data_IF_967727229510
#
_entry.id   IF_967727229510
#
_cell.length_a   1.000
_cell.length_b   1.000
_cell.length_c   1.000
_cell.angle_alpha   90.00
_cell.angle_beta   90.00
_cell.angle_gamma   90.00
#
_symmetry.space_group_name_H-M   'P 1'
#
loop_
_entity.id
_entity.type
_entity.pdbx_description
1 polymer ?
#
# COMPACT_ATOMS: atom_id res chain seq x y z
N UNK A 1 -10.54 -17.40 -9.08
CA UNK A 1 -11.26 -16.30 -7.93
C UNK A 1 -10.78 -14.94 -7.94
N UNK A 2 -11.43 -14.34 -8.74
CA UNK A 2 -10.84 -12.46 -8.69
C UNK A 2 -11.04 -12.13 -7.34
N UNK A 3 -9.80 -11.37 -6.79
CA UNK A 3 -9.80 -10.68 -5.24
C UNK A 3 -11.15 -9.72 -5.11
N UNK A 4 -12.71 -9.88 -4.36
CA UNK A 4 -12.97 -8.63 -4.89
C UNK A 4 -13.21 -7.18 -4.06
N UNK A 5 -12.18 -7.51 -3.47
CA UNK A 5 -11.88 -5.78 -2.83
C UNK A 5 -10.28 -5.57 -3.31
N UNK A 6 -9.54 -4.23 -3.23
CA UNK A 6 -8.28 -4.20 -3.99
C UNK A 6 -7.22 -3.81 -2.28
N UNK A 7 -6.36 -4.87 -2.14
CA UNK A 7 -5.58 -4.92 -1.30
C UNK A 7 -5.03 -3.30 -0.83
N UNK A 8 -4.85 -2.49 -2.27
CA UNK A 8 -4.29 -1.18 -1.49
C UNK A 8 -5.11 -0.25 -0.45
N UNK A 9 -6.61 -0.83 -0.93
CA UNK A 9 -7.41 0.18 -0.38
C UNK A 9 -7.11 -0.33 1.19
N UNK A 10 -8.00 -1.52 1.13
CA UNK A 10 -7.71 -2.32 2.67
C UNK A 10 -6.85 -1.66 3.43
N UNK A 11 -5.47 -2.05 2.88
CA UNK A 11 -4.20 -1.57 3.58
C UNK A 11 -4.71 -0.17 3.75
N UNK A 12 -4.72 1.05 3.59
CA UNK A 12 -5.32 2.11 3.36
C UNK A 12 -6.29 2.20 4.83
N UNK A 13 -7.06 1.78 4.69
CA UNK A 13 -8.03 1.78 5.58
C UNK A 13 -7.65 1.26 6.81
N UNK A 14 -6.83 0.39 6.99
CA UNK A 14 -6.52 -0.40 8.20
C UNK A 14 -5.03 0.65 8.94
N UNK A 15 -4.76 1.61 7.99
CA UNK A 15 -3.34 1.90 8.59
C UNK A 15 -1.90 1.06 8.54
N UNK A 16 -2.43 0.38 7.58
CA UNK A 16 -1.43 -1.33 7.74
C UNK A 16 -0.20 -0.41 6.26
N UNK A 17 0.76 -0.59 6.73
CA UNK A 17 1.94 -0.60 5.58
C UNK A 17 2.14 -2.45 4.82
N UNK A 18 3.21 -2.66 4.07
CA UNK A 18 3.61 -3.72 3.70
C UNK A 18 4.37 -4.52 4.44
N UNK A 19 3.31 -5.95 4.48
CA UNK A 19 4.71 -7.24 5.48
C UNK A 19 6.41 -7.04 5.26
N UNK A 20 6.53 -6.78 3.93
CA UNK A 20 7.85 -6.53 3.30
C UNK A 20 8.93 -6.15 3.94
N UNK A 21 8.34 -4.66 4.34
CA UNK A 21 9.42 -3.73 5.42
C UNK A 21 9.60 -5.03 6.64
N UNK A 22 8.76 -5.27 7.28
CA UNK A 22 9.99 -6.51 8.10
C UNK A 22 10.56 -7.55 7.58
N UNK A 23 10.33 -8.24 6.46
CA UNK A 23 11.46 -9.44 6.33
C UNK A 23 12.91 -8.58 5.14
N UNK A 24 12.72 -7.16 4.70
CA UNK A 24 13.37 -6.78 4.46
C UNK A 24 14.74 -6.38 5.18
N UNK A 25 14.57 -5.85 6.68
CA UNK A 25 15.41 -5.44 7.29
C UNK A 25 16.42 -6.36 8.27
N UNK A 26 15.31 -7.76 8.07
CA UNK A 26 16.24 -8.93 8.78
C UNK A 26 17.71 -9.51 7.51
N UNK A 27 17.65 -9.66 6.57
CA UNK A 27 18.89 -9.27 6.14
C UNK A 27 20.06 -7.85 6.51
N UNK A 28 19.14 -6.97 6.41
CA UNK A 28 20.25 -6.07 6.55
C UNK A 28 20.75 -6.08 7.94
N UNK A 29 20.19 -6.25 9.08
CA UNK A 29 20.50 -6.72 10.67
C UNK A 29 21.81 -7.36 10.75
N UNK A 30 21.24 -8.47 10.30
CA UNK A 30 22.58 -9.70 9.93
C UNK A 30 23.74 -9.54 9.28
N UNK A 31 23.64 -8.77 8.39
CA UNK A 31 24.54 -8.04 7.64
C UNK A 31 25.60 -6.75 8.49
N UNK A 32 24.83 -6.00 9.30
CA UNK A 32 25.22 -5.52 10.24
C UNK A 32 26.23 -5.84 11.19
N UNK A 33 25.44 -7.13 12.17
CA UNK A 33 26.20 -7.84 13.13
C UNK A 33 27.62 -8.87 12.51
N UNK A 34 27.32 -9.44 11.17
CA UNK A 34 28.44 -9.57 10.43
C UNK A 34 29.64 -8.93 10.63
N UNK A 35 29.14 -7.36 10.51
CA UNK A 35 30.55 -6.30 10.60
C UNK A 35 31.22 -6.86 11.61
N UNK A 36 30.00 -6.61 13.06
CA UNK A 36 30.92 -6.56 14.27
C UNK A 36 31.69 -7.70 14.95
N UNK A 37 30.97 -9.13 13.62
CA UNK A 37 31.59 -10.30 14.52
C UNK A 37 33.65 -9.78 14.34
N UNK A 38 34.12 -11.30 15.26
CA UNK A 38 35.23 -11.57 15.10
C UNK A 38 35.80 -12.01 14.04
N UNK A 39 36.84 -12.23 13.48
CA UNK A 39 37.00 -12.28 12.33
C UNK A 39 37.44 -14.27 11.97
N UNK A 40 37.65 -14.72 12.77
CA UNK A 40 37.83 -16.10 13.28
C UNK A 40 36.56 -16.62 12.88
N UNK A 41 35.50 -16.23 13.22
CA UNK A 41 33.94 -16.74 13.56
C UNK A 41 33.52 -16.72 12.07
N UNK A 42 33.09 -18.29 11.66
CA UNK A 42 32.85 -19.16 10.51
C UNK A 42 31.69 -18.28 9.75
N UNK A 43 30.76 -17.87 10.22
CA UNK A 43 29.87 -16.92 9.93
C UNK A 43 30.44 -15.63 8.96
N UNK A 44 31.09 -15.40 9.87
CA UNK A 44 31.93 -14.10 9.16
C UNK A 44 32.93 -14.47 8.17
N UNK A 45 33.47 -15.72 8.25
CA UNK A 45 34.49 -16.16 7.01
C UNK A 45 33.62 -16.42 5.78
N UNK A 46 32.43 -17.32 6.30
CA UNK A 46 31.41 -17.54 5.01
C UNK A 46 31.02 -16.22 4.14
N UNK A 47 30.89 -15.36 5.11
CA UNK A 47 30.46 -13.60 4.57
C UNK A 47 31.74 -13.55 3.68
N UNK A 48 32.69 -13.35 4.35
CA UNK A 48 33.84 -12.90 3.12
C UNK A 48 33.87 -13.77 1.88
N UNK A 49 33.85 -14.67 2.30
CA UNK A 49 33.97 -15.23 0.54
C UNK A 49 32.71 -15.26 -0.38
N UNK A 50 31.23 -15.28 0.12
CA UNK A 50 30.47 -14.43 -0.64
C UNK A 50 30.65 -12.84 -1.20
N UNK A 51 31.06 -12.37 -0.43
CA UNK A 51 31.28 -11.21 -0.82
C UNK A 51 32.03 -11.20 -1.58
N UNK A 52 33.23 -11.64 -1.60
CA UNK A 52 34.13 -11.87 -2.90
C UNK A 52 33.80 -12.06 -4.39
N UNK A 53 32.83 -13.80 -4.36
CA UNK A 53 32.05 -13.93 -5.26
C UNK A 53 31.16 -13.16 -5.80
N UNK A 54 30.32 -12.54 -4.69
CA UNK A 54 29.87 -11.15 -5.97
C UNK A 54 30.66 -9.98 -6.29
N UNK A 55 31.57 -9.63 -5.88
CA UNK A 55 32.58 -8.88 -6.17
C UNK A 55 33.12 -9.26 -8.05
N UNK A 56 32.97 -10.65 -8.12
CA UNK A 56 33.18 -11.50 -9.22
C UNK A 56 31.72 -11.68 -10.14
N UNK A 57 30.94 -10.92 -9.96
CA UNK A 57 29.45 -10.51 -10.41
C UNK A 57 28.71 -12.02 -9.68
N UNK A 58 29.35 -13.17 -8.93
CA UNK A 58 28.23 -14.12 -8.58
C UNK A 58 26.76 -13.62 -7.93
N UNK A 59 25.46 -13.77 -8.25
CA UNK A 59 24.74 -13.53 -7.41
C UNK A 59 24.27 -14.51 -6.22
N UNK A 60 24.28 -13.88 -4.86
CA UNK A 60 24.40 -14.75 -3.54
C UNK A 60 23.51 -13.59 -2.58
N UNK A 61 23.78 -14.43 -1.19
CA UNK A 61 23.24 -13.39 -0.35
C UNK A 61 23.62 -11.90 -0.49
N UNK A 62 24.50 -11.73 -0.36
CA UNK A 62 25.72 -10.67 -0.54
C UNK A 62 24.98 -9.73 -1.53
N UNK A 63 24.86 -10.31 -2.75
CA UNK A 63 24.70 -9.43 -4.39
C UNK A 63 23.18 -8.85 -3.36
N UNK A 64 22.55 -9.62 -2.73
CA UNK A 64 20.69 -9.43 -3.04
C UNK A 64 21.25 -8.08 -1.62
N UNK A 65 22.01 -8.51 -0.56
CA UNK A 65 21.88 -7.20 0.93
C UNK A 65 22.50 -6.00 0.03
N UNK A 66 23.41 -6.11 -0.87
CA UNK A 66 23.98 -4.58 -1.75
C UNK A 66 23.27 -4.43 -2.51
N UNK A 67 21.96 -5.10 -3.46
CA UNK A 67 21.19 -4.40 -3.94
C UNK A 67 19.86 -3.70 -3.06
N UNK A 68 19.51 -3.89 -1.93
CA UNK A 68 18.75 -3.81 -1.22
C UNK A 68 19.19 -2.51 -0.54
N UNK A 69 20.32 -2.54 -0.18
CA UNK A 69 21.01 -0.59 0.78
C UNK A 69 21.29 0.18 -0.82
N UNK A 70 21.30 -0.09 -2.07
CA UNK A 70 21.68 0.68 -3.35
C UNK A 70 20.38 0.71 -3.58
N UNK A 71 19.46 0.38 -3.46
CA UNK A 71 17.83 0.59 -4.26
C UNK A 71 17.00 1.44 -3.44
N UNK A 72 17.81 1.27 -1.79
CA UNK A 72 16.81 2.79 -0.86
C UNK A 72 17.85 3.33 -0.75
N UNK A 73 18.97 3.92 -1.38
CA UNK A 73 19.61 5.07 -1.18
C UNK A 73 20.92 4.76 -0.03
N UNK A 74 21.07 3.52 0.49
CA UNK A 74 21.81 3.53 1.35
C UNK A 74 23.19 2.70 0.93
N UNK A 75 23.54 2.96 -0.37
CA UNK A 75 24.43 2.08 -1.30
C UNK A 75 26.28 2.49 0.17
N UNK A 76 26.22 3.61 0.07
CA UNK A 76 27.41 3.75 1.47
C UNK A 76 27.53 2.96 2.34
N UNK A 77 26.87 2.31 3.10
CA UNK A 77 26.75 1.18 4.38
C UNK A 77 27.36 0.57 3.14
N UNK A 78 27.10 -0.14 2.01
CA UNK A 78 27.85 -1.61 1.37
C UNK A 78 29.28 -1.02 1.14
N UNK A 79 29.27 0.13 0.85
CA UNK A 79 30.74 0.70 0.26
C UNK A 79 31.62 0.70 1.32
N UNK A 80 31.22 1.04 3.16
CA UNK A 80 31.74 1.22 3.96
C UNK A 80 32.04 -0.09 4.75
N UNK A 81 30.95 -1.38 4.67
CA UNK A 81 31.03 -2.47 5.22
C UNK A 81 30.67 -2.21 6.65
N UNK A 82 29.73 -1.17 6.75
CA UNK A 82 29.34 -1.19 7.86
C UNK A 82 28.75 0.51 8.19
N UNK A 83 28.33 0.36 9.46
CA UNK A 83 27.63 2.05 10.03
C UNK A 83 27.98 2.20 11.78
N UNK A 84 28.33 3.48 11.88
CA UNK A 84 28.54 3.77 13.41
C UNK A 84 27.71 3.20 14.48
N UNK A 85 26.29 3.79 13.81
CA UNK A 85 25.23 2.99 15.25
C UNK A 85 24.41 2.58 13.97
N UNK A 86 24.27 1.43 14.59
CA UNK A 86 23.48 0.02 13.85
C UNK A 86 22.02 0.53 14.44
N UNK A 87 21.70 0.95 15.37
CA UNK A 87 20.18 1.06 15.94
C UNK A 87 19.61 2.09 15.30
N UNK A 88 20.49 3.29 14.91
CA UNK A 88 20.13 4.68 14.42
C UNK A 88 19.66 4.27 12.82
N UNK A 89 20.53 3.43 12.45
CA UNK A 89 20.91 3.39 10.97
C UNK A 89 19.31 2.52 10.70
N UNK A 90 19.18 1.10 11.86
CA UNK A 90 17.91 0.57 11.36
C UNK A 90 16.58 1.83 11.46
N UNK A 91 16.53 2.42 12.05
CA UNK A 91 15.27 3.21 12.32
C UNK A 91 15.07 3.51 11.12
N UNK A 92 16.24 4.48 10.37
CA UNK A 92 16.37 5.38 9.47
C UNK A 92 16.21 4.48 8.03
N UNK A 93 16.41 3.34 8.19
CA UNK A 93 16.46 2.25 6.80
C UNK A 93 14.87 2.28 6.95
N UNK A 94 14.69 1.24 8.06
CA UNK A 94 12.82 1.00 8.34
C UNK A 94 12.25 2.73 8.04
N UNK A 95 12.31 3.39 8.28
CA UNK A 95 11.57 4.94 8.06
C UNK A 95 11.82 5.20 6.28
N UNK A 96 12.47 4.66 5.75
CA UNK A 96 12.99 5.28 4.23
C UNK A 96 11.81 3.72 3.40
N UNK A 97 11.55 2.74 3.99
CA UNK A 97 10.84 1.65 3.51
C UNK A 97 9.39 2.48 3.30
N UNK A 98 8.87 2.71 4.84
CA UNK A 98 7.83 3.24 4.97
C UNK A 98 7.15 3.97 3.79
N UNK A 99 8.32 5.48 4.05
CA UNK A 99 7.96 6.29 3.09
C UNK A 99 8.09 5.57 1.59
N UNK A 100 9.07 5.07 1.06
CA UNK A 100 8.53 4.41 -0.27
C UNK A 100 7.31 3.68 -0.44
N UNK A 101 6.59 3.17 0.24
CA UNK A 101 6.23 2.17 0.52
C UNK A 101 4.42 2.76 0.15
N UNK A 102 4.85 4.46 1.10
CA UNK A 102 3.57 5.55 1.34
C UNK A 102 3.35 5.94 0.35
N UNK A 103 4.74 6.22 -0.87
CA UNK A 103 4.68 6.97 -2.05
C UNK A 103 3.90 6.12 -3.61
N UNK A 104 4.80 4.35 -3.19
CA UNK A 104 4.12 4.11 -4.04
C UNK A 104 2.49 3.22 -3.64
N UNK A 105 1.86 3.20 -3.06
CA UNK A 105 0.17 3.34 -2.42
C UNK A 105 -0.29 4.52 -3.02
N UNK A 106 0.11 5.92 -2.56
CA UNK A 106 -0.58 7.34 -3.19
C UNK A 106 -0.59 7.06 -4.47
N UNK A 107 0.44 6.50 -5.48
CA UNK A 107 0.60 7.19 -6.87
C UNK A 107 -0.18 5.93 -7.48
N UNK A 108 -0.41 4.50 -6.53
CA UNK A 108 -1.48 3.74 -7.23
C UNK A 108 -2.58 4.01 -7.24
N UNK A 109 -3.11 4.64 -5.69
CA UNK A 109 -4.35 5.01 -5.69
C UNK A 109 -4.74 6.42 -6.37
N UNK A 110 -4.01 7.31 -6.74
CA UNK A 110 -4.00 8.16 -7.77
C UNK A 110 -4.50 7.73 -9.35
N UNK A 111 -3.24 6.88 -9.82
CA UNK A 111 -3.67 6.47 -10.84
C UNK A 111 -4.76 5.47 -11.78
N UNK A 112 -5.24 4.51 -9.89
CA UNK A 112 -5.68 3.83 -10.64
C UNK A 112 -6.92 3.67 -10.96
N UNK A 113 -7.85 3.55 -12.13
CA UNK A 113 -9.55 3.71 -12.33
C UNK A 113 -10.54 3.01 -11.34
N UNK A 114 -9.67 1.94 -10.75
CA UNK A 114 -10.60 1.54 -9.49
C UNK A 114 -10.81 2.07 -8.19
N UNK A 115 -9.77 3.00 -8.17
CA UNK A 115 -9.51 3.77 -6.86
C UNK A 115 -9.83 5.24 -6.69
N UNK A 116 -10.82 5.38 -8.48
CA UNK A 116 -10.90 6.84 -8.43
C UNK A 116 -11.82 7.51 -7.29
N UNK A 117 -12.76 6.73 -7.11
CA UNK A 117 -13.74 7.45 -5.40
C UNK A 117 -13.11 7.67 -4.30
N UNK A 118 -12.08 6.21 -4.26
CA UNK A 118 -11.31 5.98 -2.90
C UNK A 118 -10.26 7.58 -2.59
N UNK A 119 -9.74 7.57 -3.82
CA UNK A 119 -9.12 8.64 -4.35
C UNK A 119 -9.13 10.39 -3.81
N UNK A 120 -10.77 10.51 -4.03
CA UNK A 120 -11.18 11.63 -3.25
C UNK A 120 -11.94 11.61 -2.09
N UNK A 121 -11.48 10.40 -1.64
CA UNK A 121 -12.06 10.10 0.25
C UNK A 121 -11.17 9.91 1.03
N UNK A 122 -9.99 9.51 0.89
CA UNK A 122 -8.61 9.36 1.37
C UNK A 122 -7.47 10.09 0.84
N UNK A 123 -6.68 10.62 1.60
CA UNK A 123 -5.66 11.36 1.51
C UNK A 123 -4.35 11.25 1.82
N UNK A 124 -4.51 9.59 2.94
CA UNK A 124 -3.29 9.25 3.74
C UNK A 124 -3.81 8.05 4.37
N UNK A 125 -2.44 6.85 4.74
CA UNK A 125 -2.79 5.55 5.52
C UNK A 125 -3.27 5.71 6.70
N UNK A 126 -4.65 5.58 7.11
CA UNK A 126 -4.78 5.58 8.35
C UNK A 126 -6.00 4.86 8.64
N UNK A 127 -6.26 4.36 9.99
CA UNK A 127 -7.43 3.91 10.43
C UNK A 127 -8.76 4.81 10.12
N UNK A 128 -9.85 4.42 9.60
CA UNK A 128 -10.84 5.33 9.52
C UNK A 128 -11.82 5.18 10.77
N UNK A 129 -11.60 6.03 11.75
CA UNK A 129 -11.87 5.85 13.73
C UNK A 129 -13.46 6.27 13.40
N UNK A 130 -14.11 7.11 12.23
CA UNK A 130 -15.69 6.82 12.13
C UNK A 130 -16.34 5.45 11.98
N UNK A 131 -15.57 4.71 11.15
CA UNK A 131 -16.24 3.62 10.87
C UNK A 131 -16.21 2.50 11.62
N UNK A 132 -15.36 2.78 13.00
CA UNK A 132 -15.59 1.63 14.55
C UNK A 132 -16.69 2.67 14.69
N UNK A 133 -17.34 3.38 14.36
CA UNK A 133 -18.27 4.28 15.11
C UNK A 133 -19.52 3.58 14.69
N UNK A 134 -19.31 3.19 13.63
CA UNK A 134 -20.95 2.83 12.94
C UNK A 134 -21.74 1.77 12.96
N UNK A 135 -22.54 0.99 13.27
CA UNK A 135 -23.09 -0.66 13.46
C UNK A 135 -22.78 -1.22 12.35
N UNK A 136 -22.26 -2.74 12.67
CA UNK A 136 -21.85 -3.54 12.03
C UNK A 136 -22.33 -3.64 9.99
N UNK A 137 -23.92 -3.26 10.05
CA UNK A 137 -24.58 -3.21 8.66
C UNK A 137 -24.05 -2.22 7.99
N UNK A 138 -24.01 -0.93 8.83
CA UNK A 138 -23.64 0.58 8.01
C UNK A 138 -22.48 0.21 7.97
N UNK A 139 -21.44 -0.13 8.43
CA UNK A 139 -19.79 -0.61 8.45
C UNK A 139 -19.43 -1.18 7.23
N UNK A 140 -20.28 -2.35 7.23
CA UNK A 140 -20.05 -3.42 5.88
C UNK A 140 -20.55 -2.47 4.71
N UNK A 141 -21.90 -1.52 4.71
CA UNK A 141 -22.09 -1.23 3.29
C UNK A 141 -21.46 0.43 3.34
N UNK A 142 -20.93 1.18 3.86
CA UNK A 142 -20.27 1.97 4.09
C UNK A 142 -18.52 1.51 3.13
N UNK A 143 -17.79 0.31 3.71
CA UNK A 143 -16.88 -0.09 3.04
C UNK A 143 -16.83 -0.60 2.10
N UNK A 144 -18.03 -1.36 1.62
CA UNK A 144 -18.38 -1.78 0.34
C UNK A 144 -18.51 -0.84 -0.71
N UNK A 145 -18.67 0.17 -0.37
CA UNK A 145 -18.77 1.68 -1.11
C UNK A 145 -17.02 2.16 -1.61
N UNK A 146 -16.84 2.64 -0.42
CA UNK A 146 -15.42 2.77 -0.28
C UNK A 146 -14.16 1.95 -1.06
N UNK A 147 -13.91 0.31 -0.57
CA UNK A 147 -13.92 -0.60 -1.80
C UNK A 147 -14.15 -0.42 -2.62
N UNK A 148 -15.38 0.19 -3.41
CA UNK A 148 -15.63 0.10 -5.09
C UNK A 148 -16.18 -1.60 -5.45
N UNK A 149 -16.85 -2.17 -3.96
CA UNK A 149 -17.20 -3.88 -3.70
C UNK A 149 -18.62 -3.44 -3.61
N UNK A 150 -19.55 -3.07 -4.62
CA UNK A 150 -21.22 -2.56 -4.63
C UNK A 150 -21.42 -2.79 -6.12
N UNK A 151 -22.52 -2.77 -6.85
CA UNK A 151 -23.34 -3.27 -7.67
C UNK A 151 -23.87 -2.42 -8.28
N UNK A 152 -23.42 -1.06 -8.49
CA UNK A 152 -23.46 0.29 -8.89
C UNK A 152 -23.34 -0.43 -10.80
N UNK A 153 -23.80 0.79 -11.62
CA UNK A 153 -23.98 0.81 -13.48
C UNK A 153 -22.42 0.83 -13.18
N UNK A 154 -21.57 1.77 -12.60
CA UNK A 154 -19.90 1.93 -13.15
C UNK A 154 -19.43 0.56 -12.51
N UNK A 155 -19.56 -0.01 -12.13
CA UNK A 155 -18.57 -1.04 -12.03
C UNK A 155 -19.73 -2.44 -12.45
N UNK A 156 -20.80 -2.64 -12.83
CA UNK A 156 -21.45 -3.52 -13.16
C UNK A 156 -20.63 -3.72 -15.18
N UNK A 157 -21.23 -2.29 -15.57
CA UNK A 157 -21.07 -2.15 -16.91
C UNK A 157 -19.25 -2.13 -17.30
N UNK A 158 -18.78 -1.98 -16.36
CA UNK A 158 -17.15 -2.38 -16.58
C UNK A 158 -17.17 -3.93 -16.77
N UNK A 159 -17.56 -4.60 -16.10
CA UNK A 159 -17.54 -6.10 -16.33
C UNK A 159 -18.46 -6.71 -17.94
N UNK A 160 -19.36 -5.72 -18.45
CA UNK A 160 -20.52 -6.13 -19.59
C UNK A 160 -19.58 -5.06 -20.28
N UNK A 161 -18.37 -4.74 -20.57
CA UNK A 161 -17.72 -4.02 -21.60
C UNK A 161 -18.89 -2.65 -21.86
N UNK A 162 -19.83 -2.18 -20.94
CA UNK A 162 -20.70 -0.87 -21.64
C UNK A 162 -19.44 0.35 -21.60
N UNK A 163 -19.71 1.41 -22.79
CA UNK A 163 -19.00 2.48 -22.51
C UNK A 163 -19.44 3.51 -21.28
N UNK A 164 -18.40 3.73 -20.63
CA UNK A 164 -18.92 4.62 -19.26
C UNK A 164 -19.79 5.95 -19.03
N UNK A 165 -20.03 6.23 -20.32
CA UNK A 165 -20.58 7.45 -20.36
C UNK A 165 -22.34 6.89 -20.40
N UNK A 166 -22.60 5.65 -20.92
CA UNK A 166 -23.77 4.85 -20.84
C UNK A 166 -23.99 4.13 -19.49
N UNK A 167 -23.12 4.26 -18.58
CA UNK A 167 -23.38 3.73 -17.28
C UNK A 167 -24.29 4.43 -16.61
N UNK A 168 -25.11 4.88 -16.45
CA UNK A 168 -26.24 5.39 -15.99
C UNK A 168 -26.96 5.42 -14.78
N UNK A 169 -27.27 6.12 -14.09
CA UNK A 169 -28.23 6.01 -12.42
C UNK A 169 -29.58 5.52 -12.96
N UNK A 170 -30.14 4.48 -12.76
CA UNK A 170 -31.42 4.20 -13.19
C UNK A 170 -32.51 4.61 -12.52
N UNK A 171 -32.28 5.18 -11.11
CA UNK A 171 -33.43 6.04 -10.17
C UNK A 171 -33.28 6.85 -10.54
N UNK A 172 -32.45 8.17 -11.06
CA UNK A 172 -32.75 9.34 -11.24
C UNK A 172 -32.68 9.83 -12.82
N UNK A 173 -33.99 10.49 -13.08
CA UNK A 173 -34.07 11.22 -14.27
C UNK A 173 -32.82 12.22 -14.46
N UNK A 174 -31.49 12.44 -14.26
CA UNK A 174 -30.80 13.15 -14.85
C UNK A 174 -29.62 13.27 -15.25
N UNK A 175 -29.87 11.77 -16.08
CA UNK A 175 -29.02 10.87 -17.00
C UNK A 175 -27.33 11.33 -16.43
N UNK A 176 -27.11 11.13 -15.14
CA UNK A 176 -25.62 10.91 -14.09
C UNK A 176 -25.34 9.83 -14.28
N UNK A 177 -23.53 9.44 -14.63
CA UNK A 177 -22.99 8.33 -14.41
C UNK A 177 -23.59 7.73 -12.99
N UNK A 178 -24.23 6.82 -12.78
CA UNK A 178 -24.39 5.91 -11.62
C UNK A 178 -22.94 5.04 -10.82
N UNK A 179 -21.74 6.55 -10.35
CA UNK A 179 -21.05 6.18 -9.53
C UNK A 179 -21.13 6.41 -8.11
N UNK A 180 -20.09 5.83 -7.57
CA UNK A 180 -20.15 6.40 -5.84
C UNK A 180 -20.73 7.57 -5.37
N UNK A 181 -19.66 8.32 -6.18
CA UNK A 181 -19.79 9.81 -6.25
C UNK A 181 -21.62 10.60 -6.30
N UNK A 182 -22.14 9.82 -7.04
CA UNK A 182 -23.59 10.33 -7.88
C UNK A 182 -24.47 9.85 -6.44
N UNK A 183 -24.05 8.46 -6.52
CA UNK A 183 -25.23 7.65 -5.28
C UNK A 183 -24.70 8.44 -3.85
N UNK A 184 -23.71 8.88 -3.58
CA UNK A 184 -23.19 9.12 -2.65
C UNK A 184 -23.85 10.66 -1.67
N UNK A 185 -23.87 11.61 -2.74
CA UNK A 185 -23.55 13.41 -2.79
C UNK A 185 -24.62 13.54 -3.63
N UNK A 186 -24.97 13.38 -5.02
CA UNK A 186 -25.42 13.67 -6.05
C UNK A 186 -26.96 13.79 -5.98
N UNK A 187 -27.52 12.21 -6.30
CA UNK A 187 -28.92 11.75 -6.99
C UNK A 187 -30.01 12.26 -6.11
N UNK A 188 -30.87 13.03 -6.17
CA UNK A 188 -31.72 14.14 -5.77
C UNK A 188 -33.20 12.92 -5.36
N UNK A 189 -33.04 11.70 -5.57
CA UNK A 189 -33.95 10.84 -5.26
C UNK A 189 -33.64 10.27 -4.08
N UNK A 190 -32.51 10.17 -3.83
CA UNK A 190 -31.39 9.75 -2.51
C UNK A 190 -31.45 10.78 -1.63
N UNK A 191 -31.92 12.03 -1.97
CA UNK A 191 -31.44 13.01 -1.16
C UNK A 191 -32.20 12.98 0.60
N UNK A 192 -33.64 12.61 0.62
CA UNK A 192 -33.64 12.31 2.11
C UNK A 192 -32.93 11.35 3.19
N UNK A 193 -32.62 10.09 2.24
CA UNK A 193 -31.32 9.10 2.64
C UNK A 193 -30.55 9.46 3.26
N UNK A 194 -29.86 10.71 2.47
CA UNK A 194 -28.58 11.05 2.92
C UNK A 194 -28.39 11.66 4.18
N UNK A 195 -29.37 12.45 4.17
CA UNK A 195 -29.54 13.85 5.14
C UNK A 195 -30.27 12.91 6.38
N UNK A 196 -30.70 11.87 6.29
CA UNK A 196 -30.81 11.07 7.91
C UNK A 196 -29.83 9.64 8.27
N UNK A 197 -28.85 9.82 6.99
CA UNK A 197 -27.09 8.92 7.60
C UNK A 197 -26.24 9.91 7.83
N UNK A 198 -25.98 10.92 6.93
CA UNK A 198 -24.85 12.06 7.01
C UNK A 198 -25.33 13.16 8.02
N UNK A 199 -23.95 12.95 9.16
CA UNK A 199 -24.12 14.15 10.06
C UNK A 199 -24.09 15.37 9.36
N UNK A 200 -24.60 16.49 10.05
CA UNK A 200 -25.22 17.72 10.07
C UNK A 200 -23.73 18.19 10.08
#
# INVERSE_FOLDING_TARGET
MGQKTNNHIARGEYGRHELYINYVCKPIIYFLHLQCMDNSRLPKLCYRMMFKMNEHGRINWCSKVQRQLFSNEFGVVWENQGVGDTKLFMNLFKQRLKDINLQTWSDYIGNSSKCAFYSKVKDYVCINENIQKLSYNLRYEFLSIICSNHKLALKKGRHENQPRENRLCKICNTNEIEDEFNVVLVCPILADIRRNILPK
#
